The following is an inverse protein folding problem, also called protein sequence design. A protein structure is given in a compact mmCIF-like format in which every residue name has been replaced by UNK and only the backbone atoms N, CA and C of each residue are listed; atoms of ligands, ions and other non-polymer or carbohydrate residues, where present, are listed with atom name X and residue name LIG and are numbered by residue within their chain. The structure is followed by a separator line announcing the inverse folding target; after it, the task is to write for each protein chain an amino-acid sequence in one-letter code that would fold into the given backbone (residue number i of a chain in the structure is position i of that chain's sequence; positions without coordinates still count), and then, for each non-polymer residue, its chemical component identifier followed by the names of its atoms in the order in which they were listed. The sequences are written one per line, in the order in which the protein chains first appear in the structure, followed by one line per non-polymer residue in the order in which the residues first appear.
data_IF_963837154792
#
_entry.id   IF_963837154792
#
_cell.length_a   1.000
_cell.length_b   1.000
_cell.length_c   1.000
_cell.angle_alpha   90.00
_cell.angle_beta   90.00
_cell.angle_gamma   90.00
#
_symmetry.space_group_name_H-M   'P 1'
#
loop_
_entity.id
_entity.type
_entity.pdbx_description
1 polymer ?
#
# COMPACT_ATOMS: atom_id res chain seq x y z
N UNK A 1 21.31 0.61 -3.52
CA UNK A 1 19.83 0.69 -4.96
C UNK A 1 18.71 0.07 -4.27
N UNK A 2 17.57 0.41 -4.26
CA UNK A 2 16.77 -0.75 -4.22
C UNK A 2 16.37 -1.16 -5.12
N UNK A 3 15.91 -3.21 -4.53
CA UNK A 3 15.93 -4.19 -5.58
C UNK A 3 15.16 -4.55 -6.79
N UNK A 4 14.03 -3.56 -6.75
CA UNK A 4 12.81 -3.71 -7.60
C UNK A 4 13.67 -2.00 -9.25
N UNK A 5 14.57 -1.33 -8.47
CA UNK A 5 14.91 -0.47 -8.96
C UNK A 5 16.04 -1.18 -10.54
N UNK A 6 16.83 -2.11 -9.46
CA UNK A 6 17.34 -3.23 -10.16
C UNK A 6 16.94 -3.54 -10.82
N UNK A 7 16.12 -4.38 -10.78
CA UNK A 7 15.42 -5.54 -11.55
C UNK A 7 14.66 -4.85 -12.98
N UNK A 8 13.46 -3.60 -12.15
CA UNK A 8 13.10 -3.11 -13.50
C UNK A 8 13.00 -2.51 -14.06
N UNK A 9 14.18 -1.15 -13.45
CA UNK A 9 14.37 -0.07 -13.91
C UNK A 9 13.97 1.24 -13.51
N UNK A 10 12.31 0.87 -12.39
CA UNK A 10 11.94 2.35 -11.94
C UNK A 10 11.76 1.46 -10.51
N UNK A 11 11.46 2.69 -9.29
CA UNK A 11 10.94 2.27 -7.87
C UNK A 11 9.23 2.68 -7.92
N UNK A 12 8.85 1.57 -7.14
CA UNK A 12 7.26 1.21 -7.14
C UNK A 12 7.43 0.63 -5.68
N UNK A 13 6.43 1.39 -4.72
CA UNK A 13 5.58 0.71 -3.69
C UNK A 13 5.45 -0.85 -3.64
N UNK A 14 6.08 -1.39 -2.62
CA UNK A 14 6.05 -3.07 -2.12
C UNK A 14 4.95 -3.85 -1.88
N UNK A 15 4.05 -2.29 -1.31
CA UNK A 15 2.42 -3.26 -1.25
C UNK A 15 1.73 -1.75 -0.80
N UNK A 16 0.61 -1.49 -1.33
CA UNK A 16 -0.55 -0.17 -1.65
C UNK A 16 -2.04 -1.02 -0.86
N UNK A 17 -2.27 -0.25 -0.27
CA UNK A 17 -3.94 -0.34 0.66
C UNK A 17 -4.10 0.95 0.25
N UNK A 18 -5.48 0.56 -0.55
CA UNK A 18 -6.52 2.05 -1.18
C UNK A 18 -7.37 2.45 0.37
N UNK A 19 -6.76 3.89 0.44
CA UNK A 19 -7.67 4.53 1.71
C UNK A 19 -8.84 4.25 2.03
N UNK A 20 -9.47 4.23 1.11
CA UNK A 20 -11.08 3.38 0.86
C UNK A 20 -11.40 2.19 1.54
N UNK A 21 -10.47 1.42 1.57
CA UNK A 21 -11.13 -0.03 2.19
C UNK A 21 -10.05 0.40 3.73
N UNK A 22 -10.08 1.25 4.33
CA UNK A 22 -9.33 1.27 5.60
C UNK A 22 -10.52 2.45 6.46
N UNK A 23 -11.44 3.42 6.06
CA UNK A 23 -12.40 3.98 6.60
C UNK A 23 -13.37 3.66 7.69
N UNK A 24 -13.44 2.06 7.80
CA UNK A 24 -13.83 1.44 9.26
C UNK A 24 -13.22 1.62 9.99
N UNK A 25 -11.75 1.69 9.73
CA UNK A 25 -10.78 1.58 10.66
C UNK A 25 -10.55 2.17 11.21
N UNK A 26 -10.83 4.00 10.69
CA UNK A 26 -10.61 5.08 11.54
C UNK A 26 -11.45 5.28 12.63
N UNK A 27 -10.90 5.24 14.02
CA UNK A 27 -11.52 5.42 15.00
C UNK A 27 -11.41 7.15 15.24
N UNK A 28 -10.29 7.34 15.50
CA UNK A 28 -10.08 8.83 15.90
C UNK A 28 -10.59 10.27 15.22
N UNK A 29 -10.54 9.82 13.83
CA UNK A 29 -10.92 10.65 12.62
C UNK A 29 -12.68 10.68 13.07
N UNK A 30 -13.21 11.58 12.64
CA UNK A 30 -14.84 12.31 12.47
C UNK A 30 -15.30 11.48 11.25
N UNK A 31 -16.08 10.81 11.63
CA UNK A 31 -16.82 10.58 10.29
C UNK A 31 -17.07 11.47 8.94
N UNK A 32 -17.73 12.39 9.23
CA UNK A 32 -18.12 13.22 7.91
C UNK A 32 -16.43 13.45 7.51
N UNK A 33 -15.28 13.71 8.26
CA UNK A 33 -14.16 14.07 7.70
C UNK A 33 -13.21 12.95 7.22
N UNK A 34 -14.09 11.43 6.83
CA UNK A 34 -13.24 10.44 6.83
C UNK A 34 -13.15 10.65 5.08
N UNK A 35 -12.26 10.30 4.45
CA UNK A 35 -11.67 10.32 3.19
C UNK A 35 -11.66 12.02 2.64
N UNK A 36 -12.18 13.06 2.51
CA UNK A 36 -12.36 14.18 3.01
C UNK A 36 -12.12 15.48 3.59
N UNK A 37 -11.40 15.68 3.55
CA UNK A 37 -10.87 17.03 4.97
C UNK A 37 -10.46 18.04 3.99
N UNK A 38 -11.16 19.10 4.19
CA UNK A 38 -10.53 20.54 3.81
C UNK A 38 -10.04 21.63 4.77
N UNK A 39 -9.00 21.49 4.89
CA UNK A 39 -8.85 22.78 6.30
C UNK A 39 -8.46 24.16 5.38
N UNK A 40 -9.16 25.15 5.96
CA UNK A 40 -9.75 26.70 5.41
C UNK A 40 -9.29 27.57 6.77
N UNK A 41 -8.63 28.52 6.16
CA UNK A 41 -8.21 29.63 7.25
C UNK A 41 -8.94 30.42 7.73
N UNK A 42 -10.22 30.75 7.37
CA UNK A 42 -11.37 30.97 7.87
C UNK A 42 -12.86 30.67 7.31
N UNK A 43 -13.50 29.47 7.98
CA UNK A 43 -14.43 28.79 7.58
C UNK A 43 -15.68 29.80 6.90
N UNK A 44 -15.89 30.34 7.95
CA UNK A 44 -16.83 31.05 8.25
C UNK A 44 -17.00 32.34 6.90
N UNK A 45 -15.64 32.83 6.56
CA UNK A 45 -15.70 33.66 5.43
C UNK A 45 -15.42 32.98 4.17
N UNK A 46 -14.94 31.87 4.45
CA UNK A 46 -14.93 30.84 2.81
C UNK A 46 -16.13 30.39 2.15
N UNK A 47 -16.83 29.89 3.50
CA UNK A 47 -18.75 29.31 3.08
C UNK A 47 -19.99 30.73 2.36
N UNK A 48 -19.19 31.97 2.94
CA UNK A 48 -19.94 32.81 2.35
C UNK A 48 -19.66 33.71 0.73
N UNK A 49 -18.01 32.99 0.63
CA UNK A 49 -17.57 33.32 -1.21
C UNK A 49 -17.84 32.37 -1.76
N UNK A 50 -17.89 30.87 -1.43
CA UNK A 50 -18.03 29.90 -2.16
C UNK A 50 -19.85 29.05 -1.41
N UNK A 51 -20.71 29.68 -1.67
CA UNK A 51 -21.81 29.40 -1.22
C UNK A 51 -22.03 27.57 -2.48
N UNK A 52 -21.90 27.20 -3.34
CA UNK A 52 -21.56 25.97 -3.64
C UNK A 52 -20.81 24.97 -2.83
N UNK A 53 -20.05 25.47 -1.94
CA UNK A 53 -19.22 24.59 -0.60
C UNK A 53 -20.16 24.01 0.35
N UNK A 54 -21.03 25.07 0.41
CA UNK A 54 -22.58 24.85 1.76
C UNK A 54 -22.82 23.58 1.72
N UNK A 55 -23.00 22.75 0.93
CA UNK A 55 -23.53 21.01 1.02
C UNK A 55 -22.52 20.35 1.18
N UNK A 56 -21.65 20.29 1.56
CA UNK A 56 -20.41 20.23 1.76
C UNK A 56 -19.67 20.65 3.46
N UNK A 57 -20.04 21.63 3.30
CA UNK A 57 -19.48 22.19 4.94
C UNK A 57 -19.12 21.59 5.98
N UNK A 58 -20.10 20.27 5.99
CA UNK A 58 -19.46 19.39 7.25
C UNK A 58 -18.06 18.49 6.80
N UNK A 59 -17.10 18.86 5.77
CA UNK A 59 -16.21 18.47 5.59
C UNK A 59 -15.04 19.76 5.10
N UNK A 60 -15.58 20.53 5.72
CA UNK A 60 -14.21 21.88 6.25
C UNK A 60 -14.26 22.02 7.62
N UNK A 61 -12.84 22.36 7.73
CA UNK A 61 -12.92 22.55 9.05
C UNK A 61 -11.74 24.13 8.88
N UNK A 62 -11.81 24.49 10.12
CA UNK A 62 -11.71 26.10 10.25
C UNK A 62 -10.00 25.68 10.47
N UNK A 63 -9.00 26.35 9.81
CA UNK A 63 -7.82 26.49 10.87
C UNK A 63 -7.29 26.35 12.17
N UNK A 64 -7.88 27.15 13.15
CA UNK A 64 -8.13 26.63 14.10
C UNK A 64 -8.49 25.70 14.90
N UNK A 65 -9.14 24.53 14.35
CA UNK A 65 -9.81 23.61 13.91
C UNK A 65 -8.53 22.09 13.89
N UNK A 66 -7.88 22.65 13.07
CA UNK A 66 -7.13 21.78 12.11
C UNK A 66 -6.12 21.02 12.73
N UNK A 67 -5.53 21.67 13.61
CA UNK A 67 -4.97 20.67 14.82
C UNK A 67 -5.53 19.28 15.28
N UNK A 68 -6.71 19.45 15.47
CA UNK A 68 -7.58 18.60 16.69
C UNK A 68 -7.61 17.27 15.47
N UNK A 69 -8.15 18.04 14.48
CA UNK A 69 -8.47 16.90 12.99
C UNK A 69 -7.14 16.12 12.86
N UNK A 70 -5.86 16.74 12.43
CA UNK A 70 -4.34 16.18 12.34
C UNK A 70 -4.21 15.06 12.97
N UNK A 71 -3.92 15.87 14.22
CA UNK A 71 -3.79 14.64 15.18
C UNK A 71 -4.65 13.24 15.37
N UNK A 72 -6.05 13.20 14.86
CA UNK A 72 -7.00 12.06 15.19
C UNK A 72 -6.66 11.15 13.87
N UNK A 73 -5.95 11.91 12.79
CA UNK A 73 -5.59 11.16 11.12
C UNK A 73 -4.69 10.76 11.73
N UNK A 74 -3.51 11.22 12.13
CA UNK A 74 -1.98 10.77 12.51
C UNK A 74 -2.57 9.40 13.52
N UNK A 75 -3.21 9.76 14.58
CA UNK A 75 -3.53 8.48 15.50
C UNK A 75 -4.06 7.87 14.78
N UNK A 76 -5.10 7.59 14.00
CA UNK A 76 -5.55 6.39 12.81
C UNK A 76 -5.01 5.94 11.91
N UNK A 77 -3.95 6.60 11.28
CA UNK A 77 -2.60 6.10 10.71
C UNK A 77 -1.57 5.23 11.36
N UNK A 78 -1.87 5.62 12.83
CA UNK A 78 -0.62 4.49 13.66
C UNK A 78 -1.50 2.84 13.57
N UNK A 79 -2.62 3.92 14.05
CA UNK A 79 -3.38 2.23 14.30
C UNK A 79 -3.60 1.39 13.40
N UNK A 80 -3.89 1.88 11.95
CA UNK A 80 -4.06 1.11 11.11
C UNK A 80 -2.34 0.77 10.47
N UNK A 81 -1.48 0.86 10.98
CA UNK A 81 -0.16 0.33 10.52
C UNK A 81 -0.11 -0.56 11.73
N UNK A 82 -0.20 -0.46 12.83
CA UNK A 82 -0.07 -1.57 13.70
C UNK A 82 -0.98 -2.27 13.55
N UNK A 83 -2.45 -2.29 12.89
CA UNK A 83 -3.21 -3.10 12.77
C UNK A 83 -2.89 -4.19 11.40
N UNK A 84 -1.74 -4.01 10.16
CA UNK A 84 -1.90 -4.44 9.31
C UNK A 84 -0.14 -5.00 8.93
N UNK A 85 0.42 -4.61 9.73
CA UNK A 85 2.05 -4.80 9.50
C UNK A 85 2.59 -5.10 10.77
N UNK A 86 3.36 -6.47 11.17
CA UNK A 86 4.15 -6.68 12.30
C UNK A 86 5.91 -5.62 12.08
N UNK A 87 6.01 -5.06 12.69
CA UNK A 87 7.50 -4.58 13.16
C UNK A 87 8.35 -4.61 14.00
N UNK A 88 7.82 -6.13 14.50
CA UNK A 88 8.80 -6.69 15.30
C UNK A 88 10.57 -7.12 14.59
N UNK A 89 10.42 -7.23 13.49
CA UNK A 89 11.51 -7.88 12.77
C UNK A 89 11.36 -7.64 11.71
N UNK A 90 12.25 -7.39 10.69
CA UNK A 90 12.49 -7.60 8.86
C UNK A 90 11.56 -8.62 8.71
N UNK A 91 12.14 -10.03 9.04
CA UNK A 91 11.46 -11.07 8.33
C UNK A 91 10.08 -10.71 8.43
N UNK A 92 9.24 -10.62 9.93
CA UNK A 92 8.09 -10.40 9.93
C UNK A 92 7.09 -9.18 9.28
N UNK A 93 7.80 -8.69 8.95
CA UNK A 93 7.54 -7.65 7.88
C UNK A 93 7.39 -8.20 6.47
N UNK A 94 8.51 -8.36 6.03
CA UNK A 94 8.31 -9.17 4.95
C UNK A 94 7.68 -10.65 4.56
N UNK A 95 7.45 -11.32 5.51
CA UNK A 95 6.57 -12.72 5.12
C UNK A 95 4.74 -12.05 5.56
N UNK A 96 4.58 -11.00 6.14
CA UNK A 96 3.33 -10.53 6.31
C UNK A 96 2.73 -9.37 4.85
N UNK A 97 4.14 -9.03 4.12
CA UNK A 97 3.64 -8.45 3.25
C UNK A 97 3.58 -9.34 1.75
N UNK A 98 2.40 -8.73 1.30
CA UNK A 98 1.15 -7.77 0.98
C UNK A 98 0.19 -7.87 2.73
N UNK A 99 0.19 -6.86 3.20
CA UNK A 99 -0.90 -6.65 4.32
C UNK A 99 -2.39 -7.28 3.93
N UNK A 100 -2.84 -8.15 4.43
CA UNK A 100 -4.18 -8.99 4.08
C UNK A 100 -4.90 -8.10 4.59
N UNK A 101 -5.98 -7.29 3.56
CA UNK A 101 -6.95 -6.63 3.99
C UNK A 101 -8.58 -7.51 3.03
N UNK A 102 -9.60 -6.65 3.35
CA UNK A 102 -11.01 -7.05 2.44
C UNK A 102 -11.22 -6.16 1.90
N UNK A 103 -10.54 -6.11 -0.09
CA UNK A 103 -10.76 -4.86 -0.16
C UNK A 103 -12.19 -4.65 -0.83
N UNK A 104 -12.63 -3.65 -1.32
CA UNK A 104 -14.23 -2.77 -0.91
C UNK A 104 -14.54 -3.50 -2.43
N UNK A 105 -13.58 -3.66 -3.52
CA UNK A 105 -14.14 -4.53 -4.85
C UNK A 105 -14.73 -6.10 -4.37
N UNK A 106 -14.25 -6.49 -3.64
CA UNK A 106 -14.22 -8.21 -3.52
C UNK A 106 -13.52 -9.00 -4.39
N UNK A 107 -12.92 -8.38 -4.76
CA UNK A 107 -11.91 -9.28 -5.66
C UNK A 107 -10.92 -10.11 -4.89
N UNK A 108 -10.79 -11.76 -4.94
CA UNK A 108 -9.79 -12.30 -3.98
C UNK A 108 -8.55 -11.91 -4.39
N UNK A 109 -7.88 -12.01 -3.69
CA UNK A 109 -6.46 -11.90 -3.65
C UNK A 109 -5.98 -10.43 -4.51
N UNK A 110 -6.88 -8.82 -4.11
CA UNK A 110 -6.44 -8.23 -5.29
C UNK A 110 -4.79 -7.55 -4.63
N UNK A 111 -4.46 -7.87 -3.61
CA UNK A 111 -3.04 -7.68 -3.17
C UNK A 111 -2.05 -8.14 -4.42
N UNK A 112 -2.41 -9.46 -5.41
CA UNK A 112 -1.57 -10.12 -5.65
C UNK A 112 -1.83 -9.54 -7.37
N UNK A 113 -2.83 -8.78 -7.68
CA UNK A 113 -3.40 -8.50 -8.78
C UNK A 113 -2.26 -7.70 -9.75
N UNK A 114 -2.47 -7.85 -11.06
CA UNK A 114 -1.23 -6.73 -11.86
C UNK A 114 -0.05 -6.83 -11.39
N UNK A 115 0.57 -5.09 -11.07
CA UNK A 115 1.42 -4.67 -10.34
C UNK A 115 1.79 -4.95 -8.95
N UNK A 116 0.79 -5.36 -8.31
CA UNK A 116 0.90 -5.66 -6.92
C UNK A 116 1.27 -7.04 -6.69
N UNK A 117 1.33 -7.32 -7.62
CA UNK A 117 1.41 -9.37 -7.68
C UNK A 117 3.26 -9.38 -8.26
N UNK A 118 3.73 -8.26 -8.98
CA UNK A 118 4.80 -7.99 -9.28
C UNK A 118 5.70 -7.88 -8.24
N UNK A 119 5.33 -6.89 -7.54
CA UNK A 119 5.48 -6.15 -6.14
C UNK A 119 5.68 -7.17 -5.09
N UNK A 120 4.82 -7.76 -4.79
CA UNK A 120 4.71 -9.31 -3.76
C UNK A 120 6.25 -10.13 -4.39
N UNK A 121 6.49 -10.59 -5.33
CA UNK A 121 7.76 -11.10 -6.06
C UNK A 121 9.25 -10.60 -5.57
N UNK A 122 9.03 -9.07 -5.60
CA UNK A 122 10.05 -8.58 -5.33
C UNK A 122 10.27 -8.62 -3.63
N UNK A 123 9.21 -8.81 -2.91
CA UNK A 123 9.52 -8.79 -1.91
C UNK A 123 9.83 -10.47 -1.39
N UNK A 124 8.98 -11.11 -1.95
CA UNK A 124 9.50 -12.60 -1.71
C UNK A 124 10.99 -12.97 -1.87
N UNK A 125 11.51 -12.01 -2.88
CA UNK A 125 13.08 -12.52 -3.32
C UNK A 125 13.57 -12.03 -2.34
N UNK A 126 13.72 -11.00 -1.35
CA UNK A 126 13.86 -10.47 0.08
C UNK A 126 13.81 -11.33 1.13
N UNK A 127 13.10 -11.99 0.86
CA UNK A 127 13.21 -12.75 1.68
C UNK A 127 13.60 -14.99 1.70
N UNK A 128 14.45 -14.80 0.06
CA UNK A 128 14.73 -15.81 0.15
C UNK A 128 13.68 -17.36 -0.43
N UNK A 129 12.34 -16.26 -0.63
CA UNK A 129 11.70 -17.49 -1.32
C UNK A 129 10.80 -17.20 -2.48
N UNK A 130 11.98 -18.05 -3.06
CA UNK A 130 12.31 -17.74 -5.10
C UNK A 130 10.81 -18.94 -5.01
N UNK A 131 10.54 -19.97 -4.75
CA UNK A 131 9.83 -20.49 -5.28
C UNK A 131 8.37 -20.05 -5.34
N UNK A 132 8.03 -19.23 -4.38
CA UNK A 132 6.95 -18.57 -4.29
C UNK A 132 6.89 -17.71 -6.08
N UNK A 133 8.34 -17.09 -6.14
CA UNK A 133 7.74 -16.33 -7.68
C UNK A 133 8.01 -17.03 -8.69
N UNK A 134 8.58 -18.17 -8.78
CA UNK A 134 8.46 -19.26 -9.97
C UNK A 134 6.98 -19.36 -10.12
N UNK A 135 6.28 -19.77 -9.13
CA UNK A 135 5.05 -20.30 -9.05
C UNK A 135 3.73 -19.63 -9.22
N UNK A 136 4.32 -18.08 -8.68
CA UNK A 136 3.31 -17.07 -9.34
C UNK A 136 3.80 -16.60 -10.76
N UNK A 137 4.93 -16.69 -11.22
CA UNK A 137 5.10 -16.62 -12.79
C UNK A 137 4.77 -17.51 -13.66
N UNK A 138 4.30 -18.66 -13.16
CA UNK A 138 3.61 -19.43 -13.92
C UNK A 138 2.51 -19.56 -14.59
N UNK A 139 2.01 -20.26 -15.76
CA UNK A 139 0.36 -20.29 -15.88
C UNK A 139 -0.57 -20.32 -14.84
N UNK A 140 -0.38 -21.91 -14.14
CA UNK A 140 -0.73 -22.73 -13.28
C UNK A 140 -1.88 -21.26 -12.27
N UNK A 141 -0.74 -20.24 -11.94
CA UNK A 141 -0.83 -19.26 -10.57
C UNK A 141 -2.13 -18.17 -11.36
N UNK A 142 -3.33 -18.87 -11.21
CA UNK A 142 -4.67 -17.70 -11.59
C UNK A 142 -4.50 -16.64 -10.83
N UNK A 143 -4.69 -15.43 -11.62
CA UNK A 143 -5.37 -14.36 -11.10
C UNK A 143 -6.82 -13.57 -11.84
N UNK A 144 -7.25 -12.72 -11.15
CA UNK A 144 -8.47 -12.12 -12.10
C UNK A 144 -8.27 -11.70 -13.36
N UNK A 145 -6.98 -10.86 -13.09
CA UNK A 145 -6.68 -9.81 -14.67
C UNK A 145 -5.23 -10.57 -15.54
N UNK A 146 -5.32 -9.97 -16.47
CA UNK A 146 -4.08 -11.11 -16.83
C UNK A 146 -2.38 -10.07 -15.89
N UNK A 147 -1.59 -11.27 -15.40
CA UNK A 147 -0.51 -11.00 -15.20
C UNK A 147 0.66 -10.02 -15.75
N UNK A 148 1.35 -8.88 -15.20
CA UNK A 148 1.96 -8.17 -15.95
C UNK A 148 3.35 -8.95 -16.64
N UNK A 149 3.64 -9.44 -17.33
CA UNK A 149 4.00 -10.64 -18.13
C UNK A 149 5.33 -9.20 -18.44
N UNK A 150 5.52 -8.12 -19.14
CA UNK A 150 6.73 -7.71 -19.20
C UNK A 150 7.37 -7.44 -18.03
N UNK A 151 6.87 -7.33 -17.08
CA UNK A 151 7.66 -6.93 -15.45
C UNK A 151 8.60 -7.98 -14.57
N UNK A 152 7.32 -9.30 -15.28
CA UNK A 152 7.71 -10.36 -14.86
C UNK A 152 9.13 -11.33 -15.28
N UNK A 153 8.79 -10.79 -16.75
CA UNK A 153 10.04 -11.59 -17.49
C UNK A 153 11.33 -10.96 -16.72
N UNK A 154 11.12 -9.89 -16.50
CA UNK A 154 12.39 -9.49 -16.13
C UNK A 154 12.99 -9.61 -14.63
N UNK A 155 11.86 -10.00 -14.01
CA UNK A 155 12.23 -10.62 -12.37
C UNK A 155 12.73 -12.07 -12.66
N UNK A 156 11.70 -12.84 -13.62
CA UNK A 156 12.23 -14.29 -14.25
C UNK A 156 14.08 -14.60 -14.61
N UNK A 157 14.17 -13.58 -15.13
CA UNK A 157 15.38 -13.17 -16.20
C UNK A 157 16.57 -12.75 -14.73
N UNK A 158 16.41 -12.05 -13.82
CA UNK A 158 17.61 -11.87 -12.99
C UNK A 158 17.88 -13.18 -11.73
N UNK A 159 16.25 -14.11 -11.08
CA UNK A 159 16.24 -14.92 -10.68
C UNK A 159 17.55 -15.63 -10.42
N UNK A 160 18.53 -16.32 -11.22
CA UNK A 160 19.74 -17.27 -11.24
C UNK A 160 20.66 -16.61 -10.62
N UNK A 161 21.21 -15.08 -11.13
CA UNK A 161 22.04 -14.40 -10.25
C UNK A 161 21.63 -13.94 -8.75
N UNK A 162 20.26 -13.21 -8.34
CA UNK A 162 19.54 -13.11 -7.15
C UNK A 162 19.40 -14.80 -6.32
N UNK A 163 19.10 -15.58 -6.45
CA UNK A 163 19.07 -16.76 -5.69
C UNK A 163 21.09 -17.54 -5.65
N UNK A 164 21.54 -17.42 -6.70
CA UNK A 164 23.10 -17.76 -6.57
C UNK A 164 23.61 -16.51 -5.00
N UNK A 165 23.89 -15.05 -5.36
CA UNK A 165 23.87 -14.17 -4.41
C UNK A 165 23.42 -14.46 -2.70
N UNK A 166 21.95 -15.05 -3.13
CA UNK A 166 21.29 -15.35 -1.37
C UNK A 166 21.63 -16.59 -0.77
N UNK A 167 22.12 -17.70 -1.71
CA UNK A 167 23.24 -18.60 -1.42
C UNK A 167 23.88 -18.65 -1.12
N UNK A 168 24.72 -17.16 -1.19
CA UNK A 168 26.52 -16.96 -0.93
C UNK A 168 26.65 -16.14 0.53
N UNK A 169 25.36 -15.02 0.53
CA UNK A 169 25.65 -13.63 1.11
C UNK A 169 24.63 -13.95 2.37
N UNK A 170 23.68 -15.15 2.27
CA UNK A 170 22.06 -14.74 2.57
C UNK A 170 21.29 -13.43 2.05
N UNK A 171 21.76 -12.60 1.50
CA UNK A 171 21.18 -11.63 0.78
C UNK A 171 21.00 -11.49 -0.74
N UNK A 172 20.42 -10.73 -1.72
CA UNK A 172 20.20 -10.37 -2.65
C UNK A 172 20.55 -8.76 -3.06
N UNK A 173 20.39 -7.37 -1.89
CA UNK A 173 20.92 -6.54 -2.34
C UNK A 173 22.83 -6.16 -1.87
#
# INVERSE_FOLDING_TARGET
MALSKQILGTDGPTSVILFKHLMDDLKNTPENLRGHCWIVKDKQLFMKLAPSAKEMEDKYVDISEARSVLKAALQDGILILKKYFDFSGEERLLNGLPPKYVPSNHIVYDEMERYKGVMVCIVRILSGDFDFVERYASDDFVTTFPKRRAELDKVIAALPDLKRRYIETGSVI
#
